data_IF_060166334909
#
_entry.id   IF_060166334909
#
_cell.length_a   1.000
_cell.length_b   1.000
_cell.length_c   1.000
_cell.angle_alpha   90.00
_cell.angle_beta   90.00
_cell.angle_gamma   90.00
#
_symmetry.space_group_name_H-M   'P 1'
#
loop_
_entity.id
_entity.type
_entity.pdbx_description
1 polymer ?
#
# COMPACT_ATOMS: atom_id res chain seq x y z
N UNK A 1 -13.19 12.63 12.96
CA UNK A 1 -13.04 11.20 12.72
C UNK A 1 -12.84 11.54 10.86
N UNK A 2 -11.74 10.64 9.92
CA UNK A 2 -11.53 10.67 8.53
C UNK A 2 -12.85 10.07 8.05
N UNK A 3 -13.46 11.02 6.83
CA UNK A 3 -14.91 10.42 6.38
C UNK A 3 -14.52 9.66 4.97
N UNK A 4 -13.20 9.48 4.11
CA UNK A 4 -12.72 9.29 3.64
C UNK A 4 -11.30 8.55 3.40
N UNK A 5 -11.00 7.42 2.84
CA UNK A 5 -9.50 6.80 2.72
C UNK A 5 -8.16 7.96 2.80
N UNK A 6 -8.60 9.18 1.67
CA UNK A 6 -7.72 9.96 1.20
C UNK A 6 -6.91 11.09 2.33
N UNK A 7 -8.41 11.08 3.50
CA UNK A 7 -7.91 11.96 4.44
C UNK A 7 -7.19 11.24 5.14
N UNK A 8 -6.91 9.84 5.46
CA UNK A 8 -5.35 9.08 6.32
C UNK A 8 -4.34 9.49 5.69
N UNK A 9 -3.54 9.92 6.99
CA UNK A 9 -1.85 10.10 6.73
C UNK A 9 -1.22 8.59 6.77
N UNK A 10 -1.69 7.76 6.78
CA UNK A 10 -1.49 6.20 6.37
C UNK A 10 -1.87 6.14 4.94
N UNK A 11 -2.58 6.61 4.50
CA UNK A 11 -2.98 6.19 2.98
C UNK A 11 -2.07 7.33 1.97
N UNK A 12 -1.78 8.53 2.38
CA UNK A 12 -0.99 9.45 1.61
C UNK A 12 0.14 8.82 1.54
N UNK A 13 0.66 8.38 3.06
CA UNK A 13 2.67 8.10 2.55
C UNK A 13 2.48 6.92 2.13
N UNK A 14 1.26 5.91 2.08
CA UNK A 14 1.49 4.63 0.93
C UNK A 14 1.47 5.02 -0.48
N UNK A 15 0.75 5.99 -0.55
CA UNK A 15 0.53 6.92 -1.93
C UNK A 15 1.47 7.47 -2.41
N UNK A 16 2.38 8.32 -1.91
CA UNK A 16 3.36 8.46 -1.81
C UNK A 16 4.96 7.24 -2.05
N UNK A 17 4.76 6.65 -0.86
CA UNK A 17 5.71 5.32 -1.23
C UNK A 17 5.39 4.72 -2.54
N UNK A 18 4.11 4.52 -3.32
CA UNK A 18 3.77 3.56 -4.74
C UNK A 18 4.07 4.72 -5.40
N UNK A 19 4.13 6.15 -5.61
CA UNK A 19 4.97 7.09 -6.49
C UNK A 19 6.52 6.59 -6.78
N UNK A 20 7.32 6.94 -5.77
CA UNK A 20 8.82 6.61 -5.33
C UNK A 20 8.77 5.19 -6.26
N UNK A 21 8.82 3.92 -5.62
CA UNK A 21 9.05 3.18 -6.44
C UNK A 21 8.38 2.65 -7.71
N UNK A 22 6.95 3.42 -8.28
CA UNK A 22 7.01 3.30 -9.92
C UNK A 22 7.98 4.16 -10.32
N UNK A 23 8.67 5.21 -9.77
CA UNK A 23 9.45 5.47 -10.80
C UNK A 23 10.52 5.61 -10.79
N UNK A 24 11.19 5.13 -9.48
CA UNK A 24 12.52 4.64 -9.30
C UNK A 24 12.70 2.89 -10.41
N UNK A 25 12.06 2.34 -10.21
CA UNK A 25 11.54 1.42 -11.56
C UNK A 25 11.30 1.44 -12.29
N UNK A 26 11.16 2.73 -12.75
CA UNK A 26 10.93 2.88 -14.43
C UNK A 26 11.71 2.08 -15.57
N UNK A 27 12.68 2.42 -15.54
CA UNK A 27 14.07 1.85 -16.19
C UNK A 27 14.11 0.36 -15.97
N UNK A 28 14.16 -0.34 -14.87
CA UNK A 28 14.57 -1.46 -14.22
C UNK A 28 13.77 -2.79 -15.73
N UNK A 29 14.64 -3.22 -16.16
CA UNK A 29 14.28 -4.54 -17.18
C UNK A 29 14.22 -5.77 -16.87
N UNK A 30 14.39 -5.76 -15.33
CA UNK A 30 13.94 -7.29 -14.39
C UNK A 30 12.78 -7.59 -14.12
N UNK A 31 11.62 -7.55 -15.61
CA UNK A 31 10.26 -7.58 -15.21
C UNK A 31 9.71 -8.31 -14.29
N UNK A 32 9.86 -9.46 -13.69
CA UNK A 32 9.11 -10.10 -12.96
C UNK A 32 9.77 -9.67 -11.59
N UNK A 33 10.97 -9.22 -11.01
CA UNK A 33 11.52 -7.85 -9.93
C UNK A 33 10.65 -6.76 -9.62
N UNK A 34 10.64 -6.22 -10.97
CA UNK A 34 9.70 -4.86 -10.90
C UNK A 34 8.99 -5.09 -10.58
N UNK A 35 7.80 -5.72 -11.42
CA UNK A 35 6.52 -6.08 -10.93
C UNK A 35 5.80 -6.46 -10.01
N UNK A 36 6.74 -7.45 -8.96
CA UNK A 36 7.08 -7.89 -7.59
C UNK A 36 7.06 -6.70 -6.71
N UNK A 37 7.55 -5.47 -6.59
CA UNK A 37 7.69 -4.62 -5.90
C UNK A 37 6.88 -3.43 -6.08
N UNK A 38 6.28 -3.16 -7.42
CA UNK A 38 5.64 -2.55 -7.49
C UNK A 38 4.17 -2.91 -7.40
N UNK A 39 3.67 -3.92 -7.28
CA UNK A 39 2.69 -4.53 -6.71
C UNK A 39 2.29 -4.70 -5.36
N UNK A 40 3.66 -5.16 -4.55
CA UNK A 40 3.64 -4.47 -2.94
C UNK A 40 2.96 -3.37 -2.82
N UNK A 41 4.20 -2.22 -3.21
CA UNK A 41 3.76 -1.32 -2.75
C UNK A 41 2.28 -0.44 -3.19
N UNK A 42 2.14 -0.92 -4.29
CA UNK A 42 0.63 -0.60 -4.53
C UNK A 42 -0.43 -1.13 -3.69
N UNK A 43 -0.43 -2.54 -3.34
CA UNK A 43 -1.06 -3.37 -2.12
C UNK A 43 -0.91 -2.72 -0.58
N UNK A 44 -0.13 -1.96 -0.44
CA UNK A 44 -0.06 -1.32 1.10
C UNK A 44 -1.32 -0.12 1.04
N UNK A 45 -1.47 0.97 -0.31
CA UNK A 45 -2.64 1.70 -0.27
C UNK A 45 -4.27 1.33 -0.01
N UNK A 46 -3.98 0.09 -1.04
CA UNK A 46 -5.30 -0.75 -1.71
C UNK A 46 -6.13 -1.27 -0.01
N UNK A 47 -5.13 -2.68 0.68
CA UNK A 47 -5.14 -2.65 1.86
C UNK A 47 -5.80 -1.83 2.85
N UNK A 48 -5.37 -0.50 2.53
CA UNK A 48 -5.90 0.42 3.80
C UNK A 48 -7.33 1.14 3.28
N UNK A 49 -7.18 1.54 2.17
CA UNK A 49 -8.40 2.31 1.43
C UNK A 49 -9.85 0.40 1.62
N UNK A 50 -9.28 -0.51 1.32
CA UNK A 50 -10.86 -1.72 1.66
C UNK A 50 -10.43 -1.60 3.09
N UNK A 51 -9.89 -1.91 4.14
CA UNK A 51 -9.99 -1.52 4.97
C UNK A 51 -10.94 -0.25 5.89
N UNK A 52 -10.38 0.56 4.97
CA UNK A 52 -11.23 1.63 6.04
C UNK A 52 -12.76 1.76 5.28
N UNK A 53 -13.33 0.94 4.15
CA UNK A 53 -14.90 0.98 3.68
C UNK A 53 -15.49 -0.39 4.58
N UNK A 54 -14.53 -0.68 5.85
CA UNK A 54 -14.92 -2.42 6.29
C UNK A 54 -15.58 -1.49 7.78
N UNK A 55 -16.81 -2.42 7.91
CA UNK A 55 -18.04 -1.94 9.07
C UNK A 55 -17.33 -1.84 10.71
N UNK A 56 -16.28 -2.59 10.84
CA UNK A 56 -15.69 -2.73 12.11
C UNK A 56 -14.05 -2.42 12.04
N UNK A 57 -14.27 -1.83 13.19
CA UNK A 57 -12.56 -1.66 13.79
C UNK A 57 -11.71 -2.71 13.76
N UNK A 58 -12.32 -4.09 14.36
CA UNK A 58 -11.62 -5.76 14.07
C UNK A 58 -11.21 -5.66 12.76
N UNK A 59 -12.01 -5.85 11.72
CA UNK A 59 -11.85 -5.54 10.13
C UNK A 59 -11.27 -4.65 9.32
N UNK A 60 -11.08 -3.47 9.89
CA UNK A 60 -9.97 -2.44 9.30
C UNK A 60 -8.42 -2.83 10.21
N UNK A 61 -8.11 -3.04 11.34
CA UNK A 61 -7.24 -3.36 11.79
C UNK A 61 -6.65 -4.65 11.53
N UNK A 62 -7.09 -5.51 10.58
CA UNK A 62 -7.03 -6.61 9.90
C UNK A 62 -6.65 -6.59 8.51
N UNK A 63 -6.84 -5.18 8.07
CA UNK A 63 -6.60 -5.17 6.92
C UNK A 63 -5.01 -4.07 6.99
N UNK A 64 -5.04 -3.52 8.03
CA UNK A 64 -3.96 -2.78 8.31
C UNK A 64 -2.78 -3.73 8.19
N UNK A 65 -3.22 -5.02 9.09
CA UNK A 65 -2.06 -6.34 9.37
C UNK A 65 -1.51 -6.51 7.54
N UNK A 66 -2.22 -6.81 6.72
CA UNK A 66 -1.73 -6.81 5.48
C UNK A 66 -1.33 -6.22 5.25
N UNK A 67 -1.48 -4.45 5.07
CA UNK A 67 -0.75 -3.63 4.35
C UNK A 67 0.51 -3.56 5.21
N UNK A 68 0.80 -3.48 6.22
CA UNK A 68 1.66 -3.45 6.86
C UNK A 68 3.16 -5.15 6.50
N UNK A 69 2.50 -6.16 5.95
CA UNK A 69 3.13 -7.24 5.19
C UNK A 69 3.15 -7.02 4.11
N UNK A 70 2.77 -5.80 2.83
CA UNK A 70 3.23 -5.56 2.17
C UNK A 70 4.43 -4.37 2.09
N UNK A 71 4.52 -3.61 3.37
CA UNK A 71 5.49 -3.17 3.67
C UNK A 71 6.91 -3.38 3.60
N UNK A 72 6.30 -4.96 4.21
CA UNK A 72 7.51 -5.82 4.11
C UNK A 72 8.18 -6.33 3.13
N UNK A 73 7.14 -6.70 2.02
CA UNK A 73 7.94 -7.14 0.84
C UNK A 73 8.54 -6.09 0.30
N UNK A 74 8.24 -5.00 0.31
CA UNK A 74 8.67 -3.93 -0.48
C UNK A 74 10.04 -3.66 -0.17
N UNK A 75 10.26 -3.93 1.51
CA UNK A 75 11.70 -3.95 2.17
C UNK A 75 12.82 -4.64 1.73
N UNK A 76 12.68 -5.70 1.77
CA UNK A 76 13.06 -7.23 1.65
C UNK A 76 13.92 -6.94 -0.15
#
# INVERSE_FOLDING_TARGET
MARRFEELEIWQEARELHRVIWGEFKECREFAFRDQIRRAALSVMNNIAEGFERRTPKDFAHFLDLAKGSCGEVRS
#
